data_IF_135975138370
#
_entry.id   IF_135975138370
#
_cell.length_a   1.000
_cell.length_b   1.000
_cell.length_c   1.000
_cell.angle_alpha   90.00
_cell.angle_beta   90.00
_cell.angle_gamma   90.00
#
_symmetry.space_group_name_H-M   'P 1'
#
loop_
_entity.id
_entity.type
_entity.pdbx_description
1 polymer ?
#
# COMPACT_ATOMS: atom_id res chain seq x y z
N UNK A 1 11.97 -2.65 14.34
CA UNK A 1 12.81 -3.76 14.72
C UNK A 1 13.84 -2.51 15.74
N UNK A 2 13.96 -3.38 16.66
CA UNK A 2 14.68 -3.12 17.71
C UNK A 2 16.16 -3.39 17.77
N UNK A 3 16.60 -4.39 17.21
CA UNK A 3 17.85 -4.58 16.69
C UNK A 3 18.32 -5.97 15.58
N UNK A 4 19.35 -5.99 14.74
CA UNK A 4 20.12 -6.51 14.50
C UNK A 4 21.01 -7.10 13.74
N UNK A 5 21.60 -8.37 13.83
CA UNK A 5 22.91 -9.33 13.39
C UNK A 5 23.66 -8.39 12.19
N UNK A 6 24.42 -7.98 11.53
CA UNK A 6 24.89 -7.75 10.36
C UNK A 6 26.37 -8.46 10.00
N UNK A 7 26.35 -9.16 8.82
CA UNK A 7 27.95 -9.79 8.40
C UNK A 7 28.36 -8.62 7.27
N UNK A 8 29.24 -7.87 7.34
CA UNK A 8 29.47 -6.76 6.67
C UNK A 8 30.77 -7.28 5.43
N UNK A 9 31.05 -6.64 4.31
CA UNK A 9 31.88 -7.23 3.67
C UNK A 9 32.74 -7.77 3.81
N UNK A 10 33.63 -7.42 4.77
CA UNK A 10 34.90 -7.91 5.43
C UNK A 10 34.62 -9.77 5.79
N UNK A 11 33.64 -9.75 6.52
CA UNK A 11 32.92 -10.77 7.15
C UNK A 11 33.08 -10.44 8.69
N UNK A 12 33.35 -8.88 8.84
CA UNK A 12 32.95 -8.76 10.40
C UNK A 12 31.46 -8.76 10.58
N UNK A 13 31.26 -9.25 12.15
CA UNK A 13 29.73 -9.52 12.48
C UNK A 13 29.44 -8.57 13.71
N UNK A 14 28.41 -7.82 13.51
CA UNK A 14 28.82 -6.20 14.50
C UNK A 14 26.52 -6.55 14.84
N UNK A 15 26.44 -5.62 15.61
CA UNK A 15 24.93 -5.57 16.35
C UNK A 15 24.82 -3.96 15.70
N UNK A 16 23.04 -3.82 15.29
CA UNK A 16 22.95 -2.16 14.93
C UNK A 16 21.79 -2.28 15.76
N UNK A 17 21.49 -1.01 16.19
CA UNK A 17 20.16 -0.90 16.52
C UNK A 17 20.17 0.68 16.68
N UNK A 18 18.80 1.45 16.74
CA UNK A 18 18.52 2.96 17.05
C UNK A 18 19.93 3.03 17.85
N UNK A 19 20.25 2.96 18.83
CA UNK A 19 21.41 3.50 20.14
C UNK A 19 22.98 3.09 19.63
N UNK A 20 22.93 1.35 19.11
CA UNK A 20 24.49 1.31 18.57
C UNK A 20 24.67 0.76 17.41
N UNK A 21 25.87 1.53 16.34
CA UNK A 21 26.14 1.79 15.36
C UNK A 21 24.73 2.29 14.39
N UNK A 22 24.09 3.36 14.53
CA UNK A 22 22.96 4.08 14.88
C UNK A 22 22.56 3.94 12.91
N UNK A 23 24.02 4.94 12.71
CA UNK A 23 24.05 4.79 11.01
C UNK A 23 23.75 3.95 9.75
N UNK A 24 24.65 2.91 10.53
CA UNK A 24 24.63 1.92 9.94
C UNK A 24 23.23 1.36 9.81
N UNK A 25 22.93 0.98 11.08
CA UNK A 25 21.47 1.06 11.53
C UNK A 25 20.08 0.81 10.33
N UNK A 26 20.37 2.42 10.30
CA UNK A 26 19.15 2.97 9.50
C UNK A 26 19.69 3.21 7.84
N UNK A 27 20.97 2.93 7.66
CA UNK A 27 21.41 2.71 5.87
C UNK A 27 21.57 0.84 5.99
N UNK A 28 20.96 0.23 6.68
CA UNK A 28 20.56 -0.99 6.28
C UNK A 28 19.28 -1.29 6.13
N UNK A 29 18.63 -0.57 6.95
CA UNK A 29 17.03 -0.66 6.78
C UNK A 29 16.99 0.06 5.45
N UNK A 30 16.11 -0.95 4.14
CA UNK A 30 15.91 -0.46 2.79
C UNK A 30 16.76 -0.51 1.78
N UNK A 31 17.92 -0.80 2.33
CA UNK A 31 19.34 -0.14 2.05
C UNK A 31 20.00 -2.03 1.09
N UNK A 32 19.15 -2.18 0.90
CA UNK A 32 18.92 -3.19 -0.18
C UNK A 32 20.08 -4.47 -0.21
N UNK A 33 20.95 -4.48 0.88
CA UNK A 33 22.02 -5.59 1.15
C UNK A 33 23.64 -4.69 0.57
N UNK A 34 23.36 -3.92 0.61
CA UNK A 34 24.91 -2.79 0.00
C UNK A 34 25.44 -2.71 0.94
N UNK A 35 25.36 -2.84 2.62
CA UNK A 35 26.41 -2.38 3.42
C UNK A 35 26.34 -3.78 4.63
N UNK A 36 25.88 -4.76 3.88
CA UNK A 36 26.18 -5.99 4.29
C UNK A 36 24.95 -7.22 4.45
N UNK A 37 24.80 -8.42 5.22
CA UNK A 37 24.06 -9.56 5.45
C UNK A 37 23.28 -9.57 6.58
N UNK A 38 21.49 -9.12 6.75
CA UNK A 38 21.12 -9.56 7.96
C UNK A 38 21.18 -10.86 8.23
N UNK A 39 21.94 -11.40 9.61
CA UNK A 39 22.05 -12.35 9.96
C UNK A 39 20.90 -12.85 11.05
N UNK A 40 20.62 -12.03 11.55
CA UNK A 40 19.71 -11.63 12.03
C UNK A 40 18.96 -10.50 13.01
N UNK A 41 17.38 -10.86 13.61
CA UNK A 41 16.82 -9.56 13.51
C UNK A 41 15.81 -9.23 14.73
N UNK A 42 15.43 -8.67 15.50
CA UNK A 42 14.45 -8.44 16.72
C UNK A 42 13.17 -7.71 16.01
N UNK A 43 12.48 -8.42 16.16
CA UNK A 43 11.06 -7.17 15.64
C UNK A 43 10.27 -7.21 16.64
N UNK A 44 9.88 -6.22 17.51
CA UNK A 44 8.76 -5.71 18.26
C UNK A 44 7.34 -6.29 17.43
N UNK A 45 6.44 -7.11 17.93
CA UNK A 45 5.56 -7.83 17.85
C UNK A 45 4.57 -6.30 17.93
N UNK A 46 3.06 -6.77 17.57
CA UNK A 46 2.01 -6.21 17.63
C UNK A 46 1.06 -7.22 17.62
N UNK A 47 -0.38 -6.67 18.63
CA UNK A 47 -1.21 -8.09 19.22
C UNK A 47 -2.17 -7.88 17.67
N UNK A 48 -2.29 -9.02 17.20
CA UNK A 48 -3.51 -9.61 16.06
C UNK A 48 -5.25 -9.27 16.89
N UNK A 49 -5.30 -8.21 16.62
CA UNK A 49 -6.49 -7.85 16.93
C UNK A 49 -7.38 -8.23 15.54
N UNK A 50 -9.11 -7.99 15.74
CA UNK A 50 -9.76 -8.00 14.75
C UNK A 50 -10.40 -6.31 14.46
N UNK A 51 -10.15 -6.38 13.10
CA UNK A 51 -10.37 -5.28 12.15
C UNK A 51 -11.45 -5.16 11.06
N UNK A 52 -12.27 -4.33 11.21
CA UNK A 52 -13.10 -3.71 10.35
C UNK A 52 -12.83 -3.04 9.31
N UNK A 53 -12.94 -3.07 7.82
CA UNK A 53 -12.75 -2.07 6.67
C UNK A 53 -13.98 -1.52 6.69
N UNK A 54 -13.64 -0.29 6.12
CA UNK A 54 -14.63 1.20 6.12
C UNK A 54 -13.90 1.89 5.11
N UNK A 55 -14.83 2.21 4.31
CA UNK A 55 -14.37 3.26 2.83
C UNK A 55 -15.18 4.42 2.46
N UNK A 56 -14.48 5.08 2.04
CA UNK A 56 -15.55 6.51 1.51
C UNK A 56 -15.11 6.81 0.41
N UNK A 57 -15.76 7.44 -0.58
CA UNK A 57 -15.21 8.02 -1.70
C UNK A 57 -15.53 9.56 -1.52
N UNK A 58 -14.47 10.41 -2.00
CA UNK A 58 -14.28 12.14 -1.76
C UNK A 58 -13.55 12.53 -3.04
N UNK A 59 -13.39 13.83 -2.54
CA UNK A 59 -12.21 14.24 -3.78
C UNK A 59 -11.42 14.26 -3.11
N UNK A 60 -10.44 14.11 -3.94
CA UNK A 60 -8.99 14.81 -3.62
C UNK A 60 -8.23 15.74 -3.32
N UNK A 61 -9.25 16.92 -3.25
CA UNK A 61 -9.09 18.20 -2.89
C UNK A 61 -9.38 18.24 -0.98
N UNK A 62 -10.26 17.46 -1.06
CA UNK A 62 -11.20 17.14 0.44
C UNK A 62 -10.27 15.83 1.18
N UNK A 63 -9.14 15.63 0.77
CA UNK A 63 -8.60 14.09 0.82
C UNK A 63 -7.94 14.69 2.32
N UNK A 64 -6.53 15.92 2.15
CA UNK A 64 -5.98 15.99 3.68
C UNK A 64 -6.69 16.25 4.56
N UNK A 65 -7.61 17.24 4.56
CA UNK A 65 -8.93 17.60 5.61
C UNK A 65 -9.22 16.60 6.11
N UNK A 66 -9.70 15.32 5.09
CA UNK A 66 -10.52 14.43 5.95
C UNK A 66 -9.32 13.26 6.53
N UNK A 67 -8.16 12.95 5.96
CA UNK A 67 -7.10 12.41 6.47
C UNK A 67 -7.18 12.80 7.96
N UNK A 68 -6.34 14.28 8.28
CA UNK A 68 -6.27 14.81 9.82
C UNK A 68 -7.60 14.90 10.65
N UNK A 69 -8.98 14.73 10.63
CA UNK A 69 -10.24 14.90 11.18
C UNK A 69 -10.26 13.63 11.26
N UNK A 70 -9.89 12.17 10.91
CA UNK A 70 -10.26 10.92 11.03
C UNK A 70 -9.58 10.08 11.51
N UNK A 71 -8.28 10.35 10.31
CA UNK A 71 -7.38 9.15 10.68
C UNK A 71 -6.18 9.50 11.51
N UNK A 72 -5.42 10.12 11.26
CA UNK A 72 -4.11 10.68 11.53
C UNK A 72 -4.07 10.58 13.27
N UNK A 73 -4.80 10.81 14.35
CA UNK A 73 -5.31 11.28 14.94
C UNK A 73 -5.79 9.79 15.75
N UNK A 74 -6.61 9.09 15.03
CA UNK A 74 -7.20 7.79 15.53
C UNK A 74 -6.56 6.76 15.80
N UNK A 75 -6.25 6.35 17.09
CA UNK A 75 -5.77 5.24 17.70
C UNK A 75 -6.25 3.80 17.16
N UNK A 76 -7.24 3.70 16.84
CA UNK A 76 -8.34 2.62 16.42
C UNK A 76 -7.75 2.38 15.16
N UNK A 77 -7.40 3.20 13.86
CA UNK A 77 -7.15 3.18 12.75
C UNK A 77 -6.02 2.30 12.46
N UNK A 78 -6.30 1.01 12.41
CA UNK A 78 -4.79 0.33 12.04
C UNK A 78 -4.10 0.29 10.65
N UNK A 79 -4.88 0.42 9.32
CA UNK A 79 -4.51 0.55 8.40
C UNK A 79 -5.44 1.56 7.49
N UNK A 80 -4.60 2.36 7.16
CA UNK A 80 -4.97 3.17 6.09
C UNK A 80 -4.70 3.51 5.00
N UNK A 81 -5.13 3.56 3.37
CA UNK A 81 -5.13 3.91 2.31
C UNK A 81 -5.84 4.42 1.44
N UNK A 82 -5.70 5.67 0.44
CA UNK A 82 -6.57 5.75 -0.35
C UNK A 82 -5.86 5.67 -1.58
N UNK A 83 -6.96 5.78 -3.09
CA UNK A 83 -6.72 4.99 -4.28
C UNK A 83 -7.19 5.92 -5.05
N UNK A 84 -6.93 6.60 -5.42
CA UNK A 84 -7.49 8.00 -6.37
C UNK A 84 -7.57 7.50 -8.06
N UNK A 85 -8.98 7.53 -8.51
CA UNK A 85 -9.25 7.33 -9.70
C UNK A 85 -8.95 8.04 -10.96
N UNK A 86 -7.95 7.23 -12.00
CA UNK A 86 -7.80 7.75 -13.05
C UNK A 86 -8.50 7.56 -14.32
N UNK A 87 -9.32 8.44 -15.20
CA UNK A 87 -8.34 9.39 -16.15
C UNK A 87 -8.39 11.01 -15.00
N UNK A 88 -9.17 10.94 -14.42
CA UNK A 88 -9.84 12.73 -13.89
C UNK A 88 -8.92 13.19 -12.63
N UNK A 89 -8.28 11.94 -11.75
CA UNK A 89 -7.77 11.75 -10.48
C UNK A 89 -8.24 13.19 -9.73
N UNK A 90 -9.73 13.06 -10.01
CA UNK A 90 -10.55 14.13 -8.63
C UNK A 90 -11.13 13.86 -7.60
N UNK A 91 -10.98 12.11 -7.46
CA UNK A 91 -11.64 11.45 -6.91
C UNK A 91 -11.11 10.29 -5.92
N UNK A 92 -10.95 10.55 -4.75
CA UNK A 92 -10.44 9.08 -4.14
C UNK A 92 -11.21 8.26 -3.39
N UNK A 93 -10.91 7.08 -3.28
CA UNK A 93 -11.33 5.84 -2.18
C UNK A 93 -10.76 6.11 -0.98
N UNK A 94 -10.55 6.44 0.19
CA UNK A 94 -10.35 6.51 1.17
C UNK A 94 -10.76 4.76 1.76
N UNK A 95 -9.47 4.01 2.55
CA UNK A 95 -10.17 2.79 2.80
C UNK A 95 -9.59 2.58 3.70
N UNK A 96 -9.87 2.28 5.64
CA UNK A 96 -9.62 2.37 6.59
C UNK A 96 -9.96 1.17 7.07
N UNK A 97 -8.52 0.17 8.02
CA UNK A 97 -9.15 -1.01 8.56
C UNK A 97 -9.29 -0.07 10.32
N UNK A 98 -9.88 -0.01 10.88
CA UNK A 98 -10.27 0.36 12.13
C UNK A 98 -10.58 -1.04 13.03
N UNK A 99 -9.56 -1.04 14.30
CA UNK A 99 -10.19 -1.77 15.43
C UNK A 99 -11.56 -2.37 15.83
N UNK A 100 -11.96 -3.55 16.23
CA UNK A 100 -13.53 -4.02 16.25
C UNK A 100 -13.80 -5.07 17.01
N UNK A 101 -14.53 -5.32 17.89
CA UNK A 101 -15.59 -6.35 18.44
C UNK A 101 -15.99 -7.01 17.48
N UNK A 102 -16.68 -6.74 16.29
CA UNK A 102 -17.60 -6.64 15.62
C UNK A 102 -17.29 -8.78 15.50
N UNK A 103 -18.12 -9.31 14.84
CA UNK A 103 -17.80 -11.06 14.68
C UNK A 103 -16.80 -10.77 13.45
N UNK A 104 -16.33 -11.50 13.27
CA UNK A 104 -15.13 -12.06 12.02
C UNK A 104 -16.27 -12.80 11.30
N UNK A 105 -16.38 -11.64 9.56
CA UNK A 105 -16.37 -12.76 8.42
C UNK A 105 -15.66 -13.64 7.74
N UNK A 106 -13.67 -13.09 7.63
CA UNK A 106 -12.80 -13.49 7.56
C UNK A 106 -12.08 -14.53 8.70
N UNK A 107 -12.27 -15.73 8.37
CA UNK A 107 -11.90 -16.77 9.82
C UNK A 107 -10.22 -16.69 9.92
N UNK A 108 -9.60 -16.53 8.61
CA UNK A 108 -8.23 -17.00 8.69
C UNK A 108 -7.52 -15.41 9.38
N UNK A 109 -6.08 -16.22 10.13
CA UNK A 109 -5.54 -15.21 11.16
C UNK A 109 -4.65 -14.70 10.75
N UNK A 110 -4.22 -15.57 9.30
CA UNK A 110 -2.96 -15.28 8.61
C UNK A 110 -3.12 -15.18 6.96
N UNK A 111 -2.53 -14.65 5.89
CA UNK A 111 -2.48 -14.94 4.73
C UNK A 111 -2.22 -16.44 4.08
N UNK A 112 -2.82 -16.97 3.38
CA UNK A 112 -2.40 -18.62 3.22
C UNK A 112 -0.94 -18.46 2.16
N UNK A 113 -0.36 -19.55 2.49
CA UNK A 113 1.16 -19.16 1.70
C UNK A 113 0.43 -19.63 0.45
N UNK A 114 1.23 -18.84 -0.34
CA UNK A 114 1.26 -19.80 -1.95
C UNK A 114 -0.20 -18.67 -2.95
N UNK A 115 -1.23 -17.67 -2.06
CA UNK A 115 -2.12 -17.15 -2.53
C UNK A 115 -1.63 -16.54 -4.20
N UNK A 116 -2.17 -16.32 -4.61
CA UNK A 116 -2.11 -15.61 -5.48
C UNK A 116 -3.03 -15.01 -6.42
N UNK A 117 -2.86 -13.87 -7.50
CA UNK A 117 -3.82 -13.18 -8.23
C UNK A 117 -4.26 -13.78 -9.44
N UNK A 118 -5.05 -15.20 -9.18
CA UNK A 118 -5.18 -15.89 -10.66
C UNK A 118 -6.30 -15.09 -11.95
N UNK A 119 -7.36 -14.60 -11.10
CA UNK A 119 -8.33 -13.91 -11.73
C UNK A 119 -8.00 -12.39 -11.72
N UNK A 120 -7.57 -11.95 -10.74
CA UNK A 120 -7.15 -10.40 -10.33
C UNK A 120 -6.30 -9.54 -12.01
N UNK A 121 -5.62 -10.56 -12.97
CA UNK A 121 -5.15 -10.28 -14.09
C UNK A 121 -6.19 -9.81 -15.26
N UNK A 122 -7.19 -10.01 -15.22
CA UNK A 122 -7.84 -10.05 -16.04
C UNK A 122 -8.90 -9.00 -15.50
N UNK A 123 -8.93 -8.33 -14.55
CA UNK A 123 -9.68 -7.20 -14.40
C UNK A 123 -8.53 -6.32 -14.55
N UNK A 124 -7.21 -6.30 -14.25
CA UNK A 124 -6.21 -5.37 -14.57
C UNK A 124 -5.82 -5.17 -15.77
N UNK A 125 -6.16 -5.88 -16.60
CA UNK A 125 -6.14 -6.09 -18.05
C UNK A 125 -7.53 -4.88 -18.34
N UNK A 126 -8.76 -6.29 -17.84
CA UNK A 126 -10.21 -4.99 -18.71
C UNK A 126 -9.77 -3.35 -18.00
N UNK A 127 -9.35 -3.29 -16.96
CA UNK A 127 -8.98 -1.77 -16.44
C UNK A 127 -8.12 -1.13 -17.34
N UNK A 128 -6.60 -1.50 -17.69
CA UNK A 128 -5.59 -0.99 -18.48
C UNK A 128 -5.94 -0.52 -19.83
N UNK A 129 -6.30 -2.15 -20.67
CA UNK A 129 -6.38 -2.30 -22.24
C UNK A 129 -7.40 -2.43 -22.80
N UNK A 130 -8.53 -1.93 -21.95
CA UNK A 130 -9.74 -1.79 -22.91
C UNK A 130 -10.62 -0.65 -23.05
N UNK A 131 -11.43 0.01 -23.90
CA UNK A 131 -12.02 0.98 -23.47
C UNK A 131 -13.04 0.80 -22.36
N UNK A 132 -12.83 2.26 -21.84
CA UNK A 132 -13.81 2.46 -20.65
C UNK A 132 -13.63 1.93 -19.64
N UNK A 133 -12.32 1.24 -19.53
CA UNK A 133 -11.49 0.16 -18.54
C UNK A 133 -11.77 0.95 -16.97
N UNK A 134 -11.44 2.07 -17.40
CA UNK A 134 -11.24 3.40 -15.99
C UNK A 134 -12.48 3.56 -15.43
N UNK A 135 -13.26 3.73 -16.11
CA UNK A 135 -14.56 4.14 -15.75
C UNK A 135 -15.62 2.81 -15.27
N UNK A 136 -15.46 1.88 -15.29
CA UNK A 136 -16.20 0.72 -15.31
C UNK A 136 -15.62 0.36 -13.50
N UNK A 137 -13.92 0.62 -13.48
CA UNK A 137 -13.72 0.32 -12.35
C UNK A 137 -14.09 1.15 -11.25
N UNK A 138 -13.88 2.24 -11.66
CA UNK A 138 -14.82 3.66 -10.55
C UNK A 138 -16.21 3.17 -10.44
N UNK A 139 -17.11 2.94 -11.40
CA UNK A 139 -18.55 3.76 -11.34
C UNK A 139 -19.22 1.95 -11.21
N UNK A 140 -18.40 0.62 -11.27
CA UNK A 140 -19.55 -0.70 -11.16
C UNK A 140 -18.18 -1.77 -10.58
N UNK A 141 -17.11 -1.82 -11.02
CA UNK A 141 -15.79 -2.73 -10.17
C UNK A 141 -16.27 -2.21 -8.92
N UNK A 142 -15.05 -1.53 -8.53
CA UNK A 142 -14.95 -0.96 -6.92
C UNK A 142 -16.45 -0.82 -6.27
N UNK A 143 -17.57 0.21 -6.35
CA UNK A 143 -18.80 -0.04 -5.90
C UNK A 143 -19.16 -1.86 -5.36
N UNK A 144 -18.87 -2.39 -6.69
CA UNK A 144 -19.53 -4.17 -6.03
C UNK A 144 -18.71 -4.47 -5.18
N UNK A 145 -17.20 -4.27 -5.30
CA UNK A 145 -16.08 -4.64 -4.36
C UNK A 145 -16.26 -4.98 -2.99
N UNK A 146 -16.67 -3.15 -2.82
CA UNK A 146 -17.09 -2.54 -1.67
C UNK A 146 -18.32 -2.58 -1.30
N UNK A 147 -19.07 -3.40 -1.56
CA UNK A 147 -19.93 -3.26 -0.67
C UNK A 147 -20.50 -4.23 0.31
N UNK A 148 -19.55 -5.11 0.61
CA UNK A 148 -19.36 -5.40 1.92
C UNK A 148 -17.97 -4.94 2.81
N UNK A 149 -18.81 -4.66 4.22
CA UNK A 149 -17.06 -4.24 5.00
C UNK A 149 -16.99 -5.56 5.63
N UNK A 150 -15.59 -6.40 5.48
CA UNK A 150 -14.91 -7.45 5.81
C UNK A 150 -14.33 -7.07 7.37
N UNK A 151 -14.94 -8.19 8.29
CA UNK A 151 -14.34 -8.06 9.77
C UNK A 151 -13.03 -9.50 9.38
N UNK A 152 -11.89 -8.55 9.92
CA UNK A 152 -10.69 -9.99 9.56
C UNK A 152 -10.24 -9.48 10.28
N UNK A 153 -8.58 -10.42 10.61
CA UNK A 153 -7.49 -10.42 11.47
C UNK A 153 -6.62 -9.48 10.67
N UNK A 154 -6.05 -8.49 11.83
CA UNK A 154 -5.07 -7.35 11.12
C UNK A 154 -3.47 -7.92 11.03
N UNK A 155 -3.38 -9.33 10.87
CA UNK A 155 -2.02 -10.05 10.17
C UNK A 155 -2.86 -10.78 9.07
N UNK A 156 -3.89 -11.23 8.85
CA UNK A 156 -4.50 -10.96 7.55
C UNK A 156 -4.22 -10.36 6.57
N UNK A 157 -4.83 -9.41 6.90
CA UNK A 157 -4.83 -7.67 5.87
C UNK A 157 -3.25 -7.02 6.14
N UNK A 158 -2.12 -7.71 6.43
CA UNK A 158 -0.81 -7.27 6.54
C UNK A 158 -0.04 -8.02 5.67
N UNK A 159 -0.85 -9.30 5.72
CA UNK A 159 -0.05 -10.56 4.31
C UNK A 159 0.06 -9.87 2.94
N UNK A 160 0.93 -10.21 2.13
CA UNK A 160 0.92 -9.87 0.50
C UNK A 160 0.65 -10.84 0.22
N UNK A 161 0.13 -10.78 -1.17
CA UNK A 161 -0.14 -11.98 -2.21
C UNK A 161 1.20 -12.01 -3.00
N UNK A 162 1.49 -12.96 -4.01
CA UNK A 162 2.44 -13.29 -5.32
C UNK A 162 2.05 -12.57 -6.01
N UNK A 163 2.78 -11.33 -6.61
CA UNK A 163 2.44 -10.38 -7.87
C UNK A 163 3.09 -10.67 -8.65
N UNK A 164 3.62 -11.58 -9.49
CA UNK A 164 4.00 -12.34 -10.53
C UNK A 164 2.91 -12.63 -11.38
N UNK A 165 1.62 -12.94 -11.16
CA UNK A 165 0.65 -13.58 -11.73
C UNK A 165 -0.37 -12.21 -12.58
N UNK A 166 -0.01 -11.11 -11.56
CA UNK A 166 -0.27 -9.52 -12.33
C UNK A 166 0.31 -9.07 -13.53
N UNK A 167 1.27 -9.23 -13.45
CA UNK A 167 2.51 -9.17 -14.42
C UNK A 167 1.57 -9.55 -16.18
N UNK A 168 1.96 -8.87 -17.64
CA UNK A 168 1.66 -9.38 -18.64
C UNK A 168 2.21 -10.72 -18.83
N UNK A 169 1.65 -11.82 -19.66
CA UNK A 169 2.24 -12.84 -20.37
C UNK A 169 3.41 -12.10 -20.66
N UNK A 170 3.63 -11.31 -21.35
CA UNK A 170 4.80 -11.32 -22.47
C UNK A 170 5.33 -9.54 -22.16
N UNK A 171 6.34 -9.57 -21.97
CA UNK A 171 6.92 -7.94 -21.82
C UNK A 171 7.46 -7.33 -22.90
N UNK A 172 7.15 -7.83 -24.30
CA UNK A 172 7.53 -7.78 -25.66
C UNK A 172 7.24 -6.17 -25.99
N UNK A 173 6.08 -5.96 -25.35
CA UNK A 173 4.89 -5.14 -26.16
C UNK A 173 4.51 -3.99 -24.30
N UNK A 174 4.33 -4.58 -23.56
CA UNK A 174 4.12 -3.85 -22.02
C UNK A 174 4.56 -4.35 -20.88
N UNK A 175 5.50 -3.29 -19.72
CA UNK A 175 5.55 -3.75 -18.49
C UNK A 175 4.98 -3.01 -17.79
N UNK A 176 4.62 -3.43 -16.66
CA UNK A 176 4.20 -3.04 -15.03
C UNK A 176 5.30 -1.99 -14.45
N UNK A 177 5.57 -0.96 -14.50
CA UNK A 177 6.08 0.16 -13.43
C UNK A 177 5.45 0.53 -11.97
N UNK A 178 6.10 0.28 -11.01
CA UNK A 178 5.65 0.52 -9.63
C UNK A 178 6.45 2.10 -8.97
N UNK A 179 6.18 3.27 -8.75
CA UNK A 179 6.86 4.14 -9.22
C UNK A 179 6.44 5.02 -7.83
N UNK A 180 7.46 5.11 -6.91
CA UNK A 180 6.65 6.05 -5.53
C UNK A 180 7.74 7.63 -5.58
N UNK A 181 6.47 8.19 -4.27
CA UNK A 181 6.75 9.72 -4.42
C UNK A 181 7.01 9.50 -3.27
N UNK A 182 7.62 9.89 -2.07
CA UNK A 182 7.57 10.63 -0.69
C UNK A 182 7.21 12.28 -0.50
N UNK A 183 6.17 12.50 -0.67
CA UNK A 183 5.64 13.99 -0.72
C UNK A 183 5.15 14.65 0.62
N UNK A 184 5.74 15.67 1.70
CA UNK A 184 5.77 15.90 2.92
C UNK A 184 4.22 16.60 2.62
N UNK A 185 3.66 16.50 3.78
CA UNK A 185 1.97 16.79 3.94
C UNK A 185 1.82 18.01 3.93
N UNK A 186 2.55 18.60 4.22
CA UNK A 186 2.36 20.64 3.84
C UNK A 186 2.70 20.66 2.00
N UNK A 187 2.85 20.08 1.37
CA UNK A 187 3.17 20.13 0.26
C UNK A 187 1.95 19.26 -0.50
N UNK A 188 1.60 18.25 0.15
CA UNK A 188 -0.01 17.13 -0.84
C UNK A 188 -0.63 18.34 -1.48
N UNK A 189 -1.62 19.52 -0.83
CA UNK A 189 -2.17 20.12 -2.25
C UNK A 189 -1.56 21.08 -3.40
N UNK A 190 0.14 21.07 -3.48
CA UNK A 190 0.80 21.69 -4.10
C UNK A 190 1.12 20.90 -5.11
N UNK A 191 1.32 19.94 -4.72
CA UNK A 191 1.79 18.40 -5.19
C UNK A 191 0.46 17.67 -6.45
N UNK A 192 -0.52 17.57 -5.81
CA UNK A 192 -1.70 16.48 -6.03
C UNK A 192 -1.98 17.39 -7.52
N UNK A 193 -2.31 18.78 -7.83
CA UNK A 193 -2.75 19.78 -9.15
C UNK A 193 -1.91 18.96 -10.45
N UNK A 194 -0.46 19.48 -9.71
CA UNK A 194 0.74 19.20 -10.66
C UNK A 194 0.78 17.64 -11.05
N UNK A 195 0.84 16.85 -10.17
CA UNK A 195 0.85 15.26 -10.82
C UNK A 195 -0.33 15.29 -11.89
N UNK A 196 -1.70 15.42 -11.52
CA UNK A 196 -2.86 15.63 -12.60
C UNK A 196 -2.63 16.06 -13.88
N UNK A 197 -2.36 17.25 -13.80
CA UNK A 197 -1.47 18.07 -15.29
C UNK A 197 -0.71 16.89 -16.14
N UNK A 198 0.50 17.07 -15.40
CA UNK A 198 1.31 16.17 -16.03
C UNK A 198 0.98 14.83 -16.81
N UNK A 199 0.21 13.92 -15.54
CA UNK A 199 -0.54 12.83 -16.20
C UNK A 199 -1.43 12.90 -17.20
N UNK A 200 -2.08 14.28 -17.33
CA UNK A 200 -3.07 13.71 -18.32
C UNK A 200 -2.29 14.35 -19.20
N UNK A 201 -1.56 15.40 -19.14
CA UNK A 201 -0.92 16.27 -20.47
C UNK A 201 0.02 14.90 -21.34
N UNK A 202 0.30 14.03 -20.49
CA UNK A 202 1.21 12.74 -21.22
C UNK A 202 0.26 11.49 -21.24
N UNK A 203 -0.89 11.54 -20.96
CA UNK A 203 -1.84 10.29 -21.55
C UNK A 203 -1.12 9.44 -20.70
N UNK A 204 -0.20 9.90 -19.30
CA UNK A 204 0.14 8.15 -18.55
C UNK A 204 -1.14 7.44 -18.31
N UNK A 205 -0.50 5.66 -18.57
CA UNK A 205 -1.95 4.86 -18.55
C UNK A 205 -1.89 3.84 -17.18
N UNK A 206 -2.01 4.75 -15.98
CA UNK A 206 -2.44 4.25 -14.65
C UNK A 206 -3.15 3.58 -14.41
N UNK A 207 -2.92 1.86 -13.67
CA UNK A 207 -3.75 0.95 -13.11
C UNK A 207 -4.40 1.82 -11.97
N UNK A 208 -3.68 2.46 -10.83
CA UNK A 208 -3.58 3.17 -9.89
C UNK A 208 -2.77 4.13 -9.05
N UNK A 209 -3.23 4.85 -8.25
CA UNK A 209 -2.48 5.65 -7.58
C UNK A 209 -3.05 5.18 -6.19
N UNK A 210 -2.06 4.90 -5.07
CA UNK A 210 -2.28 4.75 -3.73
C UNK A 210 -1.81 5.76 -3.06
N UNK A 211 -2.28 6.63 -1.92
CA UNK A 211 -1.88 7.66 -1.51
C UNK A 211 -1.60 6.72 0.38
N UNK A 212 -0.43 6.93 0.66
CA UNK A 212 -0.30 6.02 1.60
C UNK A 212 0.56 7.01 2.76
N UNK A 213 0.21 6.79 4.05
CA UNK A 213 1.22 7.59 5.06
C UNK A 213 2.18 6.91 6.07
N UNK A 214 2.97 7.50 6.12
CA UNK A 214 4.07 6.58 7.40
C UNK A 214 4.19 6.95 8.41
N UNK A 215 4.19 6.79 8.92
CA UNK A 215 4.27 7.65 11.15
C UNK A 215 5.77 7.58 11.10
#
# INVERSE_FOLDING_TARGET
>A
IKFFTLVLANGNVIEASPTINSNIFYGVIGGYGGLGIIAEVELELVTNTKIAQQQIKINVADYKKYFFDHIRNNNTAIFHNADIYPPHYTKTRAITWIETDKPITIKHRITKNKQCYAIERYFVWAITSTPLGKWRREYIIDPVIYLFNPVSWRNYEAGSYDVAELEPRSRAKNTYILQEYFVPVDKFDRFMPIMREILQRYHVNLLNISIRHSK
#
